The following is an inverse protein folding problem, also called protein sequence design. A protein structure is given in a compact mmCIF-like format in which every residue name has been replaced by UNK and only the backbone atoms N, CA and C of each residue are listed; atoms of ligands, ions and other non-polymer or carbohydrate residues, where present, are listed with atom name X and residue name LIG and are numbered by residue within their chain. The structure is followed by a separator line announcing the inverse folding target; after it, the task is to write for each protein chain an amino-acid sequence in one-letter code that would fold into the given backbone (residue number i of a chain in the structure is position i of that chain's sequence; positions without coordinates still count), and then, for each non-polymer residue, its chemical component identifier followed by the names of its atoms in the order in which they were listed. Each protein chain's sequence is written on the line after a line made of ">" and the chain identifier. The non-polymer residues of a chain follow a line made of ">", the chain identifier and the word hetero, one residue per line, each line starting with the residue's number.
data_IF_062333278627
#
_entry.id   IF_062333278627
#
_cell.length_a   1.000
_cell.length_b   1.000
_cell.length_c   1.000
_cell.angle_alpha   90.00
_cell.angle_beta   90.00
_cell.angle_gamma   90.00
#
_symmetry.space_group_name_H-M   'P 1'
#
loop_
_entity.id
_entity.type
_entity.pdbx_description
1 polymer ?
#
# COMPACT_ATOMS: atom_id res chain seq x y z
N UNK A 1 -6.13 16.30 6.86
CA UNK A 1 -4.63 15.64 6.29
C UNK A 1 -4.56 14.87 7.43
N UNK A 2 -3.32 13.80 6.82
CA UNK A 2 -2.41 12.95 7.75
C UNK A 2 -0.99 13.70 7.89
N UNK A 3 -0.86 14.45 9.12
CA UNK A 3 0.06 15.22 9.75
C UNK A 3 1.45 13.83 9.76
N UNK A 4 2.18 13.93 9.18
CA UNK A 4 3.63 13.09 8.86
C UNK A 4 4.71 14.02 10.09
N UNK A 5 4.81 13.08 10.75
CA UNK A 5 6.25 13.80 11.24
C UNK A 5 7.40 13.29 11.24
N UNK A 6 7.86 13.92 9.87
CA UNK A 6 9.23 13.88 9.22
C UNK A 6 10.33 13.68 10.11
N UNK A 7 10.70 12.55 10.06
CA UNK A 7 12.29 12.55 10.85
C UNK A 7 12.97 13.31 10.49
N UNK A 8 14.52 13.39 10.83
CA UNK A 8 15.48 14.77 10.83
C UNK A 8 16.27 14.16 9.40
N UNK A 9 16.40 13.00 8.76
CA UNK A 9 17.13 12.48 7.81
C UNK A 9 16.12 12.53 6.30
N UNK A 10 14.24 12.16 6.70
CA UNK A 10 13.51 12.21 5.75
C UNK A 10 13.36 13.96 5.88
N UNK A 11 13.44 14.77 6.54
CA UNK A 11 13.63 16.45 6.52
C UNK A 11 14.84 16.76 5.33
N UNK A 12 16.02 16.04 5.71
CA UNK A 12 17.36 16.47 5.25
C UNK A 12 17.30 15.84 3.00
N UNK A 13 16.52 14.59 3.05
CA UNK A 13 16.17 14.57 1.87
C UNK A 13 15.35 14.75 1.61
N UNK A 14 14.12 15.99 1.50
CA UNK A 14 13.49 16.32 1.26
C UNK A 14 13.44 18.11 0.56
N UNK A 15 14.33 18.68 1.60
CA UNK A 15 15.34 19.59 1.31
C UNK A 15 15.98 19.86 0.42
N UNK A 16 17.22 18.56 0.46
CA UNK A 16 18.11 18.39 -1.00
C UNK A 16 17.39 17.96 -1.78
N UNK A 17 16.17 17.43 -2.03
CA UNK A 17 15.08 17.56 -3.37
C UNK A 17 14.70 18.89 -3.49
N UNK A 18 14.31 20.09 -2.82
CA UNK A 18 13.83 21.06 -3.12
C UNK A 18 15.15 21.96 -3.86
N UNK A 19 16.48 21.66 -3.28
CA UNK A 19 17.49 22.55 -4.05
C UNK A 19 17.68 21.78 -5.27
N UNK A 20 17.42 20.89 -5.54
CA UNK A 20 17.98 20.22 -6.25
C UNK A 20 19.32 19.79 -7.16
N UNK A 21 19.81 19.02 -5.98
CA UNK A 21 21.00 18.33 -5.63
C UNK A 21 20.96 17.12 -6.55
N UNK A 22 19.55 16.51 -6.51
CA UNK A 22 20.17 15.23 -7.04
C UNK A 22 20.28 15.31 -8.82
N UNK A 23 21.36 14.31 -8.84
CA UNK A 23 21.95 13.83 -10.14
C UNK A 23 21.36 12.12 -10.33
N UNK A 24 21.01 12.45 -12.04
CA UNK A 24 20.61 11.13 -12.46
C UNK A 24 21.89 10.39 -12.43
N UNK A 25 21.48 8.80 -11.65
CA UNK A 25 22.55 7.98 -11.70
C UNK A 25 22.88 7.35 -13.07
N UNK A 26 24.02 6.72 -13.22
CA UNK A 26 24.26 6.04 -14.78
C UNK A 26 23.34 5.00 -14.73
N UNK A 27 23.54 4.61 -16.28
CA UNK A 27 22.17 3.86 -16.62
C UNK A 27 20.86 4.00 -16.17
N UNK A 28 20.31 4.86 -15.66
CA UNK A 28 18.68 5.25 -15.70
C UNK A 28 17.62 4.33 -15.98
N UNK A 29 18.02 3.68 -17.28
CA UNK A 29 16.52 2.77 -17.60
C UNK A 29 16.66 1.71 -16.86
N UNK A 30 18.17 0.97 -16.66
CA UNK A 30 18.43 -0.18 -16.12
C UNK A 30 17.79 0.04 -14.40
N UNK A 31 18.22 1.09 -13.82
CA UNK A 31 17.89 1.29 -12.60
C UNK A 31 16.43 1.25 -12.33
N UNK A 32 15.92 2.55 -13.01
CA UNK A 32 14.65 2.41 -12.79
C UNK A 32 13.46 0.94 -12.89
N UNK A 33 14.17 0.42 -13.62
CA UNK A 33 13.32 -0.93 -14.21
C UNK A 33 13.90 -2.01 -12.79
N UNK A 34 14.73 -2.32 -12.59
CA UNK A 34 15.00 -3.16 -11.00
C UNK A 34 14.20 -2.17 -9.94
N UNK A 35 14.38 -1.15 -9.76
CA UNK A 35 13.74 -0.46 -8.71
C UNK A 35 12.25 -0.59 -9.10
N UNK A 36 11.63 -0.64 -9.89
CA UNK A 36 10.29 -0.85 -10.75
C UNK A 36 9.68 -2.43 -9.93
N UNK A 37 10.56 -3.49 -10.00
CA UNK A 37 10.70 -4.81 -10.14
C UNK A 37 10.65 -4.95 -8.56
N UNK A 38 11.76 -4.23 -7.70
CA UNK A 38 11.62 -4.42 -6.51
C UNK A 38 10.28 -3.55 -5.92
N UNK A 39 9.82 -2.42 -6.21
CA UNK A 39 8.36 -2.09 -5.31
C UNK A 39 7.69 -2.60 -6.02
N UNK A 40 7.60 -3.56 -6.90
CA UNK A 40 6.42 -4.39 -7.48
C UNK A 40 6.09 -5.86 -6.16
N UNK A 41 7.24 -6.14 -6.35
CA UNK A 41 7.65 -7.32 -5.29
C UNK A 41 7.51 -7.21 -4.05
N UNK A 42 7.58 -6.08 -3.31
CA UNK A 42 7.71 -5.73 -2.50
C UNK A 42 6.10 -5.33 -1.72
N UNK A 43 5.42 -4.99 -2.70
CA UNK A 43 3.94 -4.53 -2.20
C UNK A 43 3.09 -5.78 -2.66
N UNK A 44 4.08 -6.98 -3.45
CA UNK A 44 2.85 -8.44 -3.38
C UNK A 44 3.51 -8.99 -2.64
N UNK A 45 4.22 -8.93 -1.29
CA UNK A 45 4.11 -9.81 -0.61
C UNK A 45 2.81 -9.92 0.59
N UNK A 46 2.03 -10.55 0.14
CA UNK A 46 0.49 -11.18 0.73
C UNK A 46 0.71 -12.05 1.79
N UNK A 47 0.78 -11.62 3.46
CA UNK A 47 0.62 -12.27 4.33
C UNK A 47 -0.66 -12.98 4.54
N UNK A 48 -0.71 -14.07 4.74
CA UNK A 48 -1.96 -14.78 5.39
C UNK A 48 -2.44 -14.43 6.74
N UNK A 49 -3.56 -14.20 7.10
CA UNK A 49 -4.05 -13.99 8.49
C UNK A 49 -5.53 -14.45 8.01
N UNK A 50 -5.31 -15.07 9.61
CA UNK A 50 -6.58 -15.99 10.08
C UNK A 50 -7.39 -15.19 11.05
N UNK A 51 -8.91 -14.93 10.52
CA UNK A 51 -9.74 -13.91 11.50
C UNK A 51 -11.02 -14.61 11.64
N UNK A 52 -11.35 -15.04 12.65
CA UNK A 52 -12.60 -15.54 13.67
C UNK A 52 -13.71 -14.71 13.32
N UNK A 53 -14.84 -14.30 12.79
CA UNK A 53 -16.10 -13.74 12.78
C UNK A 53 -17.27 -14.81 12.73
N UNK A 54 -18.31 -13.64 13.80
CA UNK A 54 -19.61 -14.46 13.41
C UNK A 54 -20.23 -14.70 12.51
N UNK A 55 -21.24 -15.72 12.30
CA UNK A 55 -21.72 -16.26 10.79
C UNK A 55 -22.48 -14.87 10.90
N UNK A 56 -23.28 -14.18 11.97
CA UNK A 56 -24.08 -12.79 11.25
C UNK A 56 -23.13 -12.14 10.29
N UNK A 57 -22.41 -11.48 10.95
CA UNK A 57 -21.00 -10.53 10.12
C UNK A 57 -20.61 -11.40 8.69
N UNK A 58 -20.19 -12.69 8.72
CA UNK A 58 -20.32 -12.87 7.53
C UNK A 58 -21.11 -13.26 6.76
N UNK A 59 -22.29 -13.64 6.68
CA UNK A 59 -23.45 -13.52 5.75
C UNK A 59 -23.99 -12.17 5.18
N UNK A 60 -23.10 -10.87 6.45
CA UNK A 60 -23.92 -9.54 5.84
C UNK A 60 -22.66 -9.18 5.21
N UNK A 61 -21.12 -9.50 5.21
CA UNK A 61 -20.29 -9.33 4.28
C UNK A 61 -20.69 -10.08 3.14
N UNK A 62 -21.06 -10.99 2.94
CA UNK A 62 -21.22 -11.67 1.32
C UNK A 62 -22.38 -10.78 1.06
N UNK A 63 -23.50 -10.68 1.58
CA UNK A 63 -24.43 -9.87 1.17
C UNK A 63 -23.98 -8.91 0.51
N UNK A 64 -23.57 -7.76 0.88
CA UNK A 64 -22.85 -6.77 0.68
C UNK A 64 -21.77 -6.44 -0.74
N UNK A 65 -20.98 -7.85 -0.73
CA UNK A 65 -20.37 -8.35 -1.52
C UNK A 65 -20.98 -8.38 -3.13
N UNK A 66 -22.07 -9.24 -2.73
CA UNK A 66 -22.56 -9.59 -3.69
C UNK A 66 -23.25 -8.39 -4.54
N UNK A 67 -24.13 -7.51 -4.11
CA UNK A 67 -24.57 -6.49 -4.37
C UNK A 67 -23.22 -5.79 -5.12
N UNK A 68 -22.01 -5.38 -4.80
CA UNK A 68 -21.02 -4.41 -5.27
C UNK A 68 -20.30 -5.46 -6.38
N UNK A 69 -20.66 -6.82 -6.80
CA UNK A 69 -20.31 -7.63 -7.83
C UNK A 69 -18.92 -8.33 -7.87
N UNK A 70 -18.54 -8.34 -6.29
CA UNK A 70 -17.12 -8.21 -5.59
C UNK A 70 -17.29 -9.75 -4.95
N UNK A 71 -16.09 -10.93 -5.33
CA UNK A 71 -15.90 -12.19 -3.88
C UNK A 71 -16.30 -11.24 -2.64
N UNK A 72 -16.63 -11.71 -1.49
CA UNK A 72 -16.66 -11.40 -0.05
C UNK A 72 -15.01 -11.25 0.17
N UNK A 73 -14.38 -11.96 -0.20
CA UNK A 73 -12.87 -12.08 0.36
C UNK A 73 -11.82 -10.52 -0.09
N UNK A 74 -12.14 -10.60 -1.60
CA UNK A 74 -11.72 -8.69 -1.97
C UNK A 74 -12.33 -7.79 -1.09
N UNK A 75 -14.11 -7.85 -0.86
CA UNK A 75 -14.26 -6.51 0.34
C UNK A 75 -13.64 -6.56 1.08
N UNK A 76 -13.57 -7.82 1.91
CA UNK A 76 -12.60 -7.78 2.73
C UNK A 76 -11.69 -7.55 3.13
N UNK A 77 -10.65 -7.66 2.08
CA UNK A 77 -9.12 -7.02 1.88
C UNK A 77 -9.14 -5.66 1.73
N UNK A 78 -10.15 -5.33 0.86
CA UNK A 78 -10.18 -4.17 0.56
C UNK A 78 -10.77 -2.93 2.06
N UNK A 79 -11.58 -3.85 2.48
CA UNK A 79 -11.94 -2.61 3.65
C UNK A 79 -10.35 -2.69 4.88
N UNK A 80 -9.96 -3.83 4.92
CA UNK A 80 -8.98 -4.11 5.73
C UNK A 80 -7.76 -3.39 5.37
N UNK A 81 -7.40 -3.15 4.03
CA UNK A 81 -6.46 -2.05 3.36
C UNK A 81 -6.67 -0.19 3.74
N UNK A 82 -8.14 -0.13 3.77
CA UNK A 82 -9.02 0.79 4.02
C UNK A 82 -8.26 1.38 5.66
N UNK A 83 -8.59 0.10 6.21
CA UNK A 83 -8.27 0.97 7.58
C UNK A 83 -6.85 0.69 8.28
N UNK A 84 -6.22 0.13 7.82
CA UNK A 84 -4.52 0.05 7.69
C UNK A 84 -3.81 1.50 7.28
N UNK A 85 -4.22 1.93 6.25
CA UNK A 85 -3.85 2.70 5.61
C UNK A 85 -4.36 4.52 5.84
N UNK A 86 -5.21 4.47 6.44
CA UNK A 86 -6.14 5.35 6.98
C UNK A 86 -5.24 6.07 7.96
#
# INVERSE_FOLDING_TARGET
>A
MKYYELTKEEKSILEDFEKGVFVSVPNFKKAKRLYEKIAKNTLSKTKNINIRLSERVVSRLKAKAAQEGIPYQTLASSILHKYASQ
#
